data_IF_752618243928
#
_entry.id   IF_752618243928
#
_cell.length_a   1.000
_cell.length_b   1.000
_cell.length_c   1.000
_cell.angle_alpha   90.00
_cell.angle_beta   90.00
_cell.angle_gamma   90.00
#
_symmetry.space_group_name_H-M   'P 1'
#
loop_
_entity.id
_entity.type
_entity.pdbx_description
1 polymer ?
#
# COMPACT_ATOMS: atom_id res chain seq x y z
N UNK A 1 -37.14 -0.82 89.27
CA UNK A 1 -38.80 0.02 89.12
C UNK A 1 -37.72 0.55 87.20
N UNK A 2 -38.56 0.45 86.59
CA UNK A 2 -38.27 0.37 84.66
C UNK A 2 -37.57 2.00 84.48
N UNK A 3 -36.76 1.28 84.02
CA UNK A 3 -35.89 2.60 82.57
C UNK A 3 -35.85 2.44 81.23
N UNK A 4 -36.57 3.17 80.53
CA UNK A 4 -36.45 2.80 79.30
C UNK A 4 -35.19 3.44 78.64
N UNK A 5 -34.39 2.58 77.52
CA UNK A 5 -33.57 3.42 77.38
C UNK A 5 -34.15 3.28 75.27
N UNK A 6 -34.09 4.71 74.86
CA UNK A 6 -34.47 4.45 73.59
C UNK A 6 -33.10 4.35 72.71
N UNK A 7 -33.06 4.02 71.62
CA UNK A 7 -31.86 3.88 70.38
C UNK A 7 -31.51 5.09 69.47
N UNK A 8 -31.16 5.43 69.66
CA UNK A 8 -30.90 6.96 68.62
C UNK A 8 -30.59 6.14 67.50
N UNK A 9 -31.53 6.42 66.33
CA UNK A 9 -31.30 5.98 65.09
C UNK A 9 -30.21 7.26 64.40
N UNK A 10 -28.73 6.69 64.09
CA UNK A 10 -27.89 7.45 63.17
C UNK A 10 -28.29 6.92 61.60
N UNK A 11 -28.81 8.52 61.13
CA UNK A 11 -28.28 8.53 59.65
C UNK A 11 -27.52 8.62 58.75
N UNK A 12 -26.68 7.45 58.18
CA UNK A 12 -25.95 7.79 57.00
C UNK A 12 -26.72 8.31 56.12
N UNK A 13 -26.18 9.90 55.72
CA UNK A 13 -26.32 10.52 54.82
C UNK A 13 -25.16 9.94 53.50
N UNK A 14 -25.51 8.79 52.85
CA UNK A 14 -24.79 8.67 51.43
C UNK A 14 -24.85 9.93 50.73
N UNK A 15 -23.51 10.76 50.37
CA UNK A 15 -23.23 11.55 49.76
C UNK A 15 -22.44 10.95 48.40
N UNK A 16 -23.64 11.09 46.90
CA UNK A 16 -23.18 10.80 46.38
C UNK A 16 -22.58 11.65 45.51
N UNK A 17 -21.10 11.05 45.26
CA UNK A 17 -20.25 12.01 44.49
C UNK A 17 -20.46 12.36 43.03
N UNK A 18 -20.33 13.47 42.19
CA UNK A 18 -20.73 13.54 41.17
C UNK A 18 -19.64 13.10 39.98
N UNK A 19 -20.11 11.91 39.38
CA UNK A 19 -19.31 11.48 38.61
C UNK A 19 -18.37 12.18 37.26
N UNK A 20 -17.33 12.14 37.14
CA UNK A 20 -17.00 13.64 36.26
C UNK A 20 -16.98 13.01 34.73
N UNK A 21 -17.61 13.88 34.11
CA UNK A 21 -18.20 13.65 32.62
C UNK A 21 -16.90 13.41 31.99
N UNK A 22 -17.25 12.30 30.43
CA UNK A 22 -16.12 12.02 30.21
C UNK A 22 -15.62 13.38 28.74
N UNK A 23 -14.30 13.77 29.24
CA UNK A 23 -13.31 14.75 28.55
C UNK A 23 -13.44 14.86 27.26
N UNK A 24 -13.84 15.31 26.11
CA UNK A 24 -13.95 15.37 24.93
C UNK A 24 -13.01 14.54 24.12
N UNK A 25 -13.02 13.67 23.72
CA UNK A 25 -12.05 13.20 22.42
C UNK A 25 -11.63 13.81 21.41
N UNK A 26 -10.28 13.72 21.47
CA UNK A 26 -9.58 14.96 20.15
C UNK A 26 -10.38 14.45 19.25
N UNK A 27 -10.86 15.16 18.26
CA UNK A 27 -11.10 15.24 17.12
C UNK A 27 -9.74 14.69 16.39
N UNK A 28 -9.63 13.77 16.06
CA UNK A 28 -8.65 14.19 14.94
C UNK A 28 -8.66 14.83 13.55
N UNK A 29 -8.60 16.07 13.62
CA UNK A 29 -8.77 16.40 12.53
C UNK A 29 -7.87 15.76 11.27
N UNK A 30 -8.53 15.04 10.21
CA UNK A 30 -7.66 14.27 9.09
C UNK A 30 -6.39 15.06 8.94
N UNK A 31 -5.01 15.13 9.01
CA UNK A 31 -4.30 15.65 8.64
C UNK A 31 -4.33 15.86 6.92
N UNK A 32 -4.31 16.99 6.18
CA UNK A 32 -4.67 17.46 5.09
C UNK A 32 -3.50 16.55 4.33
N UNK A 33 -3.39 15.54 3.89
CA UNK A 33 -2.43 14.86 3.16
C UNK A 33 -1.25 15.68 1.90
N UNK A 34 -0.35 16.06 2.48
CA UNK A 34 0.33 17.13 1.78
C UNK A 34 0.56 16.33 0.51
N UNK A 35 -0.05 16.42 -0.76
CA UNK A 35 -0.31 15.55 -2.15
C UNK A 35 1.12 16.53 -2.99
N UNK A 36 2.07 16.13 -2.58
CA UNK A 36 3.17 16.12 -2.67
C UNK A 36 3.51 15.53 -4.08
N UNK A 37 3.33 16.03 -5.17
CA UNK A 37 3.11 15.74 -6.30
C UNK A 37 4.23 15.01 -6.98
N UNK A 38 4.64 13.85 -5.98
CA UNK A 38 5.80 12.83 -6.16
C UNK A 38 5.49 12.39 -7.81
N UNK A 39 6.26 12.96 -8.71
CA UNK A 39 6.04 12.32 -10.40
C UNK A 39 5.91 10.47 -9.80
N UNK A 40 4.94 9.87 -9.87
CA UNK A 40 4.95 8.77 -9.48
C UNK A 40 5.47 8.17 -10.53
N UNK A 41 6.29 7.48 -10.15
CA UNK A 41 7.46 6.11 -11.21
C UNK A 41 6.48 4.86 -11.11
N UNK A 42 4.74 5.04 -10.62
CA UNK A 42 3.73 4.04 -10.86
C UNK A 42 3.31 3.96 -12.33
N UNK A 43 3.42 2.79 -12.75
CA UNK A 43 3.02 2.55 -14.11
C UNK A 43 1.46 1.57 -14.03
N UNK A 44 0.50 1.88 -14.58
CA UNK A 44 -1.03 1.19 -14.33
C UNK A 44 -0.80 -0.41 -14.88
N UNK A 45 -1.24 -1.01 -14.55
CA UNK A 45 -1.01 -2.13 -14.76
C UNK A 45 -2.77 -2.93 -14.92
N UNK A 46 -2.77 -4.19 -15.47
CA UNK A 46 -3.54 -5.04 -15.57
C UNK A 46 -4.65 -4.80 -13.98
N UNK A 47 -5.55 -5.19 -13.66
CA UNK A 47 -5.81 -6.02 -12.71
C UNK A 47 -6.15 -4.39 -11.82
N UNK A 48 -5.12 -3.43 -11.95
CA UNK A 48 -5.41 -1.99 -10.91
C UNK A 48 -6.55 -1.53 -10.87
N UNK A 49 -7.30 -0.88 -9.68
CA UNK A 49 -8.51 -0.14 -9.58
C UNK A 49 -8.24 1.37 -9.54
N UNK A 50 -8.72 2.23 -10.93
CA UNK A 50 -8.28 3.53 -10.55
C UNK A 50 -9.72 4.39 -10.37
N UNK A 51 -9.63 5.19 -9.48
CA UNK A 51 -10.64 5.78 -9.10
C UNK A 51 -10.31 7.16 -10.30
N UNK A 52 -11.27 7.63 -11.30
CA UNK A 52 -11.37 8.70 -12.00
C UNK A 52 -11.96 9.76 -11.76
N UNK A 53 -11.32 11.09 -11.36
CA UNK A 53 -12.19 12.44 -10.19
C UNK A 53 -12.02 13.17 -11.76
N UNK A 54 -13.18 13.70 -11.75
CA UNK A 54 -13.70 14.73 -13.26
C UNK A 54 -14.33 16.17 -12.19
N UNK A 55 -13.65 17.07 -12.03
CA UNK A 55 -13.41 18.51 -11.43
C UNK A 55 -15.09 18.82 -11.94
N UNK A 56 -15.72 19.13 -10.62
CA UNK A 56 -17.36 20.05 -11.09
C UNK A 56 -18.13 18.72 -11.86
N UNK A 57 -18.06 17.58 -12.28
CA UNK A 57 -18.60 16.65 -13.05
C UNK A 57 -18.64 15.41 -12.41
N UNK A 58 -19.31 15.17 -11.41
CA UNK A 58 -19.24 14.18 -10.52
C UNK A 58 -19.85 13.03 -11.12
N UNK A 59 -20.94 13.42 -11.63
CA UNK A 59 -21.53 12.09 -12.67
C UNK A 59 -20.45 11.58 -13.99
N UNK A 60 -19.37 11.58 -14.09
CA UNK A 60 -18.08 11.59 -14.68
C UNK A 60 -17.52 10.73 -14.11
N UNK A 61 -17.48 11.04 -12.85
CA UNK A 61 -16.14 10.61 -11.80
C UNK A 61 -16.41 9.13 -11.70
N UNK A 62 -15.57 8.33 -11.08
CA UNK A 62 -16.25 6.53 -11.44
C UNK A 62 -15.02 5.82 -11.35
N UNK A 63 -15.00 4.68 -9.64
CA UNK A 63 -14.00 3.98 -9.91
C UNK A 63 -14.16 2.88 -11.08
N UNK A 64 -12.99 2.66 -11.43
CA UNK A 64 -13.25 1.35 -12.72
C UNK A 64 -11.42 0.66 -12.72
N UNK A 65 -12.23 -0.73 -12.49
CA UNK A 65 -10.74 -1.71 -13.11
C UNK A 65 -10.25 -1.66 -14.10
N UNK A 66 -8.99 -1.77 -14.94
CA UNK A 66 -7.67 -1.73 -15.67
C UNK A 66 -8.22 -3.22 -16.45
N UNK A 67 -8.82 -3.52 -17.45
CA UNK A 67 -9.34 -4.50 -17.71
C UNK A 67 -8.30 -5.37 -18.16
N UNK A 68 -8.11 -6.93 -18.32
CA UNK A 68 -7.03 -7.77 -18.86
C UNK A 68 -6.47 -7.31 -20.11
N UNK A 69 -7.11 -6.32 -21.07
CA UNK A 69 -6.59 -5.66 -22.28
C UNK A 69 -5.90 -4.68 -22.02
N UNK A 70 -5.60 -4.00 -20.56
CA UNK A 70 -5.02 -2.89 -20.36
C UNK A 70 -5.72 -1.50 -20.44
N UNK A 71 -7.47 -1.59 -20.75
CA UNK A 71 -7.95 -0.91 -21.23
C UNK A 71 -8.42 -0.05 -20.11
N UNK A 72 -9.35 0.75 -20.07
CA UNK A 72 -10.26 1.36 -19.05
C UNK A 72 -11.58 1.89 -19.57
N UNK A 73 -12.73 1.42 -19.31
CA UNK A 73 -13.89 2.65 -19.95
C UNK A 73 -14.68 3.33 -18.79
N UNK A 74 -15.16 4.52 -18.83
CA UNK A 74 -15.39 5.32 -18.73
C UNK A 74 -17.37 6.04 -18.71
N UNK A 75 -17.35 6.74 -18.40
CA UNK A 75 -18.48 7.61 -18.68
C UNK A 75 -18.25 8.44 -19.82
N UNK A 76 -18.04 8.77 -21.03
CA UNK A 76 -18.00 8.95 -22.62
C UNK A 76 -16.73 8.69 -23.03
N UNK A 77 -16.30 8.19 -22.51
CA UNK A 77 -14.76 7.65 -22.95
C UNK A 77 -14.07 6.14 -22.60
N UNK A 78 -14.93 5.29 -24.24
CA UNK A 78 -14.61 3.52 -24.31
C UNK A 78 -13.26 3.48 -24.63
N UNK A 79 -12.59 2.41 -24.14
CA UNK A 79 -11.82 1.61 -24.83
C UNK A 79 -10.58 2.62 -24.50
N UNK A 80 -9.81 3.27 -22.96
CA UNK A 80 -9.25 4.37 -23.29
C UNK A 80 -7.56 3.24 -22.90
N UNK A 81 -6.83 3.30 -23.32
CA UNK A 81 -5.79 2.99 -22.93
C UNK A 81 -4.97 2.96 -21.67
N UNK A 82 -4.95 2.51 -20.90
CA UNK A 82 -4.27 2.90 -18.84
C UNK A 82 -2.98 2.30 -18.89
N UNK A 83 -2.69 0.99 -19.89
CA UNK A 83 -1.72 0.26 -19.14
C UNK A 83 -0.18 0.45 -19.75
N UNK A 84 0.66 1.10 -18.84
CA UNK A 84 2.04 0.96 -19.07
C UNK A 84 2.08 3.40 -19.50
N UNK A 85 1.10 3.67 -19.15
CA UNK A 85 1.13 4.83 -18.53
C UNK A 85 1.11 5.30 -16.74
N UNK A 86 1.52 6.81 -16.68
CA UNK A 86 1.61 7.07 -15.18
C UNK A 86 0.34 7.41 -15.00
N UNK A 87 -0.43 8.06 -14.00
CA UNK A 87 -1.28 8.38 -13.70
C UNK A 87 -2.12 9.87 -13.86
N UNK A 88 -1.01 10.24 -14.21
CA UNK A 88 -0.89 11.79 -14.74
C UNK A 88 -0.91 11.86 -16.27
N UNK A 89 -0.38 10.99 -16.90
CA UNK A 89 -0.50 10.79 -18.48
C UNK A 89 -2.03 10.47 -18.35
N UNK A 90 -2.19 9.29 -18.06
CA UNK A 90 -3.49 8.93 -18.34
C UNK A 90 -4.50 9.98 -18.60
N UNK A 91 -4.60 10.63 -16.72
CA UNK A 91 -5.40 12.38 -16.55
C UNK A 91 -5.07 13.04 -17.65
N UNK A 92 -4.01 13.14 -18.11
CA UNK A 92 -3.53 14.59 -19.58
C UNK A 92 -4.75 13.83 -20.82
N UNK A 93 -4.33 12.48 -21.14
CA UNK A 93 -5.06 11.48 -21.93
C UNK A 93 -6.50 11.76 -21.81
N UNK A 94 -7.25 11.18 -20.78
CA UNK A 94 -8.58 11.40 -20.71
C UNK A 94 -9.09 13.06 -20.81
N UNK A 95 -8.52 14.27 -20.27
CA UNK A 95 -8.78 15.55 -20.56
C UNK A 95 -8.73 15.89 -21.87
N UNK A 96 -8.14 15.74 -23.03
CA UNK A 96 -7.99 15.59 -24.38
C UNK A 96 -9.61 14.72 -24.99
N UNK A 97 -10.02 13.73 -24.52
CA UNK A 97 -11.21 13.15 -24.79
C UNK A 97 -12.26 13.69 -24.22
N UNK A 98 -12.36 14.21 -23.14
CA UNK A 98 -13.55 14.92 -22.50
C UNK A 98 -13.70 16.15 -23.05
N UNK A 99 -12.48 16.66 -23.75
CA UNK A 99 -12.84 18.00 -24.16
C UNK A 99 -13.73 18.96 -25.58
N UNK A 100 -14.31 17.20 -25.96
CA UNK A 100 -15.09 17.21 -26.93
C UNK A 100 -16.82 17.45 -26.26
N UNK A 101 -16.27 16.80 -25.36
CA UNK A 101 -17.93 16.80 -24.62
C UNK A 101 -18.22 17.73 -23.17
N UNK A 102 -16.82 18.28 -22.80
CA UNK A 102 -17.17 18.96 -21.73
C UNK A 102 -15.85 20.09 -21.92
N UNK A 103 -16.56 20.96 -21.43
CA UNK A 103 -15.71 22.68 -21.62
C UNK A 103 -14.59 22.70 -20.30
N UNK A 104 -13.15 22.45 -20.84
CA UNK A 104 -11.95 22.30 -20.09
C UNK A 104 -12.19 22.05 -18.87
N UNK A 105 -12.10 20.39 -19.07
CA UNK A 105 -11.93 19.08 -18.14
C UNK A 105 -10.89 19.14 -17.38
N UNK A 106 -10.74 19.34 -16.04
CA UNK A 106 -9.80 18.64 -15.49
C UNK A 106 -10.15 17.20 -14.57
N UNK A 107 -9.35 16.59 -14.79
CA UNK A 107 -9.58 15.45 -14.88
C UNK A 107 -8.15 15.01 -13.60
N UNK A 108 -8.27 13.68 -12.18
CA UNK A 108 -7.25 13.23 -11.41
C UNK A 108 -7.42 11.65 -11.50
N UNK A 109 -6.59 11.26 -12.03
CA UNK A 109 -6.32 9.42 -11.61
C UNK A 109 -5.82 9.03 -10.11
N UNK A 110 -6.68 8.76 -9.46
CA UNK A 110 -5.89 8.08 -8.29
C UNK A 110 -6.39 6.44 -8.20
N UNK A 111 -5.00 5.57 -7.75
CA UNK A 111 -4.69 4.63 -7.98
C UNK A 111 -5.53 4.00 -6.45
N UNK A 112 -6.40 3.23 -6.81
CA UNK A 112 -6.81 2.85 -5.67
C UNK A 112 -6.56 1.57 -4.63
N UNK A 113 -6.35 0.44 -5.69
CA UNK A 113 -5.96 -0.93 -5.45
C UNK A 113 -4.64 -0.95 -6.46
N UNK A 114 -3.39 -1.53 -6.02
CA UNK A 114 -2.24 -1.81 -6.95
C UNK A 114 -2.13 -3.41 -7.34
N UNK A 115 -2.65 -3.90 -7.90
CA UNK A 115 -2.96 -5.12 -7.78
C UNK A 115 -2.44 -5.72 -8.98
N UNK A 116 -1.23 -5.00 -10.59
CA UNK A 116 -1.08 -5.70 -11.15
C UNK A 116 0.30 -6.30 -11.05
N UNK A 117 0.46 -7.36 -11.74
CA UNK A 117 1.85 -7.82 -11.64
C UNK A 117 3.02 -7.02 -11.75
N UNK A 118 3.07 -5.50 -12.32
CA UNK A 118 4.00 -4.54 -12.27
C UNK A 118 4.23 -3.83 -11.18
N UNK A 119 3.28 -4.27 -10.20
CA UNK A 119 3.27 -3.69 -8.83
C UNK A 119 3.80 -4.19 -7.64
N UNK A 120 4.01 -5.39 -8.10
CA UNK A 120 4.74 -6.74 -6.93
C UNK A 120 5.92 -7.04 -6.92
N UNK A 121 6.47 -7.38 -5.93
CA UNK A 121 7.68 -7.67 -5.78
C UNK A 121 7.57 -9.07 -5.33
N UNK A 122 8.59 -10.31 -6.11
CA UNK A 122 8.02 -11.92 -5.87
C UNK A 122 9.34 -12.08 -4.77
N UNK A 123 8.91 -13.10 -3.79
CA UNK A 123 9.75 -13.56 -3.44
C UNK A 123 9.84 -15.03 -2.81
N UNK A 124 10.66 -15.59 -3.96
CA UNK A 124 10.83 -16.96 -4.06
C UNK A 124 12.15 -17.89 -4.15
N UNK A 125 11.39 -19.26 -3.28
CA UNK A 125 12.52 -20.24 -2.99
C UNK A 125 12.75 -20.54 -1.54
N UNK A 126 13.97 -20.90 -1.13
CA UNK A 126 14.21 -20.97 0.61
C UNK A 126 13.86 -20.12 1.55
N UNK A 127 12.31 -19.56 1.64
CA UNK A 127 12.05 -18.73 2.51
C UNK A 127 10.58 -19.39 3.14
N UNK A 128 10.25 -18.44 4.30
CA UNK A 128 9.40 -19.03 5.04
C UNK A 128 7.88 -19.13 4.72
N UNK A 129 7.46 -18.00 4.03
CA UNK A 129 6.87 -18.25 3.50
C UNK A 129 6.56 -17.17 1.66
N UNK A 130 7.06 -18.07 0.58
CA UNK A 130 6.97 -17.57 -0.27
C UNK A 130 5.81 -16.59 -0.70
N UNK A 131 6.08 -15.48 -1.33
CA UNK A 131 5.00 -15.20 -1.69
C UNK A 131 4.87 -13.80 -2.71
N UNK A 132 4.05 -12.69 -3.16
CA UNK A 132 4.34 -11.50 -4.04
C UNK A 132 3.67 -10.63 -2.91
N UNK A 133 4.47 -9.87 -3.08
CA UNK A 133 4.15 -8.73 -1.87
C UNK A 133 3.98 -7.23 -2.78
N UNK A 134 3.20 -6.63 -2.03
CA UNK A 134 3.36 -5.36 -2.73
C UNK A 134 4.24 -3.89 -2.77
N UNK A 135 4.70 -3.53 -3.77
CA UNK A 135 5.53 -3.05 -3.49
C UNK A 135 5.09 -1.55 -3.12
N UNK A 136 6.16 -1.14 -2.28
CA UNK A 136 6.34 0.19 -1.62
C UNK A 136 7.55 1.52 -2.05
N UNK A 137 7.47 2.32 -2.30
CA UNK A 137 8.59 3.29 -2.36
C UNK A 137 9.55 3.34 -1.51
N UNK A 138 11.03 2.83 -1.73
CA UNK A 138 11.87 2.91 -0.64
C UNK A 138 12.27 1.35 -0.65
N UNK A 139 11.46 0.57 -0.99
CA UNK A 139 11.15 -1.12 0.20
C UNK A 139 12.81 -1.78 -0.64
N UNK A 140 13.31 -2.27 0.47
CA UNK A 140 14.70 -2.96 0.14
C UNK A 140 14.50 -4.63 0.11
N UNK A 141 15.54 -4.97 -0.01
CA UNK A 141 15.21 -6.55 0.69
C UNK A 141 15.20 -7.20 1.39
N UNK A 142 15.91 -6.55 2.70
CA UNK A 142 15.46 -6.52 3.93
C UNK A 142 14.14 -6.74 4.19
N UNK A 143 13.07 -6.02 4.13
CA UNK A 143 11.81 -5.59 4.20
C UNK A 143 11.05 -6.65 3.40
N UNK A 144 11.54 -7.25 2.20
CA UNK A 144 10.78 -8.20 1.60
C UNK A 144 10.98 -9.57 2.59
N UNK A 145 12.09 -9.69 2.87
CA UNK A 145 12.64 -10.80 3.51
C UNK A 145 12.09 -10.85 4.91
N UNK A 146 11.70 -10.00 5.55
CA UNK A 146 10.89 -10.14 6.98
C UNK A 146 9.53 -10.34 6.54
N UNK A 147 8.53 -9.63 5.38
CA UNK A 147 7.38 -9.39 5.32
C UNK A 147 7.29 -10.87 4.73
N UNK A 148 8.17 -12.03 4.54
CA UNK A 148 7.90 -13.69 3.96
C UNK A 148 8.71 -13.87 5.05
N UNK A 149 8.60 -13.76 6.62
CA UNK A 149 8.69 -14.54 7.64
C UNK A 149 10.68 -15.18 7.68
N UNK A 150 11.18 -14.62 6.46
CA UNK A 150 12.63 -15.02 6.73
C UNK A 150 13.49 -15.98 6.09
N UNK A 151 14.38 -16.18 5.91
CA UNK A 151 15.58 -17.27 5.64
C UNK A 151 14.73 -18.59 6.07
N UNK A 152 14.77 -19.89 5.56
CA UNK A 152 14.67 -21.46 6.19
C UNK A 152 16.12 -21.68 7.16
N UNK A 153 16.35 -22.97 7.30
CA UNK A 153 17.19 -23.37 7.71
C UNK A 153 18.07 -23.94 6.38
N UNK A 154 17.27 -24.24 5.50
CA UNK A 154 17.88 -24.81 3.80
C UNK A 154 18.17 -23.34 3.07
N UNK A 155 18.09 -22.27 3.77
CA UNK A 155 18.30 -20.91 2.34
C UNK A 155 19.85 -20.97 2.41
N UNK A 156 20.17 -20.86 1.26
CA UNK A 156 21.55 -20.56 0.87
C UNK A 156 21.47 -18.95 0.54
N UNK A 157 21.40 -18.18 1.67
CA UNK A 157 21.03 -16.71 2.06
C UNK A 157 21.92 -15.69 0.86
N UNK A 158 23.17 -15.69 0.89
CA UNK A 158 24.92 -15.39 0.37
C UNK A 158 24.59 -15.67 -0.77
N UNK A 159 23.57 -16.81 -1.64
CA UNK A 159 23.58 -16.75 -2.81
C UNK A 159 22.29 -16.30 -3.38
N UNK A 160 21.51 -15.43 -2.50
CA UNK A 160 20.46 -14.91 -3.40
C UNK A 160 20.82 -13.98 -4.22
N UNK A 161 19.79 -13.69 -5.21
CA UNK A 161 19.57 -12.38 -6.08
C UNK A 161 18.19 -12.05 -6.66
N UNK A 162 18.37 -10.84 -7.07
CA UNK A 162 17.11 -10.23 -7.75
C UNK A 162 17.30 -10.19 -8.99
N UNK A 163 16.38 -10.96 -9.78
CA UNK A 163 16.04 -10.63 -11.32
C UNK A 163 15.16 -9.81 -11.36
N UNK A 164 15.50 -8.47 -11.63
CA UNK A 164 15.25 -7.24 -12.53
C UNK A 164 15.26 -7.64 -14.11
N UNK A 165 13.98 -7.20 -14.23
CA UNK A 165 13.85 -6.92 -15.86
C UNK A 165 13.23 -5.20 -16.52
N UNK A 166 14.00 -4.87 -16.84
CA UNK A 166 13.71 -3.46 -17.60
C UNK A 166 14.10 -3.44 -18.74
N UNK A 167 12.83 -3.13 -19.79
CA UNK A 167 12.40 -2.59 -21.27
C UNK A 167 13.06 -4.18 -22.48
N UNK A 168 13.09 -4.93 -21.18
CA UNK A 168 13.25 -6.53 -21.76
C UNK A 168 14.15 -7.10 -22.07
N UNK A 169 14.95 -6.38 -20.95
CA UNK A 169 16.74 -7.10 -20.75
C UNK A 169 16.51 -7.23 -19.18
N UNK A 170 16.99 -8.79 -19.12
CA UNK A 170 17.25 -9.34 -17.47
C UNK A 170 18.20 -8.70 -16.90
N UNK A 171 18.20 -8.78 -16.04
CA UNK A 171 19.60 -7.94 -15.00
C UNK A 171 19.34 -8.67 -14.04
N UNK A 172 20.72 -9.41 -13.34
CA UNK A 172 20.82 -10.22 -12.16
C UNK A 172 21.76 -9.40 -11.08
N UNK A 173 21.14 -9.23 -9.95
CA UNK A 173 21.91 -8.52 -9.23
C UNK A 173 21.95 -9.35 -7.88
N UNK A 174 23.15 -9.79 -7.58
CA UNK A 174 23.49 -10.59 -6.35
C UNK A 174 23.01 -10.53 -5.37
N UNK A 175 22.89 -11.14 -4.43
CA UNK A 175 22.91 -10.03 -2.56
C UNK A 175 22.86 -11.33 -1.50
N UNK A 176 24.17 -10.55 -0.97
CA UNK A 176 24.10 -11.53 0.26
C UNK A 176 22.84 -11.27 1.43
N UNK A 177 21.94 -11.99 1.76
CA UNK A 177 20.47 -11.85 2.39
C UNK A 177 21.01 -12.18 3.59
N UNK A 178 22.20 -13.70 4.12
CA UNK A 178 21.94 -14.08 4.81
C UNK A 178 23.01 -13.27 5.71
N UNK A 179 24.52 -12.42 5.34
CA UNK A 179 25.32 -11.34 6.06
C UNK A 179 24.34 -10.30 6.25
N UNK A 180 23.24 -9.50 5.20
CA UNK A 180 22.54 -8.70 5.78
C UNK A 180 21.58 -8.93 7.26
N UNK A 181 21.27 -10.47 7.29
CA UNK A 181 20.13 -10.58 8.07
C UNK A 181 20.67 -11.15 9.63
N UNK A 182 21.81 -11.89 10.01
CA UNK A 182 22.82 -12.23 11.00
C UNK A 182 23.96 -11.21 11.05
N UNK A 183 24.48 -10.78 10.16
CA UNK A 183 25.57 -9.92 10.42
C UNK A 183 25.39 -8.47 10.40
N UNK A 184 23.73 -7.88 9.96
CA UNK A 184 23.80 -6.76 9.30
C UNK A 184 24.68 -5.66 8.95
N UNK A 185 24.89 -6.52 8.14
CA UNK A 185 25.92 -5.72 7.00
C UNK A 185 25.00 -5.27 5.76
N UNK A 186 24.36 -3.68 5.95
CA UNK A 186 23.46 -3.09 5.21
C UNK A 186 23.89 -2.65 3.87
N UNK A 187 24.99 -2.71 3.35
CA UNK A 187 25.75 -2.77 1.93
C UNK A 187 25.34 -3.34 0.91
N UNK A 188 24.80 -4.70 1.67
CA UNK A 188 23.70 -6.22 1.12
C UNK A 188 22.21 -5.57 0.90
N UNK A 189 21.60 -4.26 1.76
CA UNK A 189 20.19 -3.93 1.55
C UNK A 189 19.74 -3.52 0.42
N UNK A 190 19.77 -4.19 -1.14
CA UNK A 190 19.82 -3.54 -2.13
C UNK A 190 17.78 -2.92 -2.05
N UNK A 191 18.05 -2.39 -2.95
CA UNK A 191 17.31 -1.41 -3.17
C UNK A 191 16.24 -2.02 -3.89
N UNK A 192 14.83 -2.93 -3.86
CA UNK A 192 13.60 -3.57 -4.70
C UNK A 192 12.97 -2.53 -5.68
N UNK A 193 12.48 -2.75 -6.84
CA UNK A 193 11.91 -2.24 -7.91
C UNK A 193 10.52 -3.20 -8.04
N UNK A 194 9.51 -2.40 -8.74
CA UNK A 194 8.51 -3.08 -8.91
C UNK A 194 8.72 -3.76 -9.83
N UNK A 195 8.10 -5.42 -9.89
CA UNK A 195 8.29 -6.22 -10.60
C UNK A 195 9.93 -7.01 -10.47
N UNK A 196 10.22 -6.85 -9.70
CA UNK A 196 11.82 -7.68 -9.15
C UNK A 196 11.02 -8.98 -8.76
N UNK A 197 12.23 -9.61 -8.91
CA UNK A 197 11.87 -11.28 -8.35
C UNK A 197 13.09 -11.72 -7.44
N UNK A 198 13.06 -11.48 -6.14
CA UNK A 198 13.72 -12.10 -5.27
C UNK A 198 14.02 -13.68 -5.32
N UNK A 199 14.77 -14.47 -5.40
CA UNK A 199 15.41 -16.03 -5.57
C UNK A 199 16.19 -16.13 -4.62
N UNK A 200 15.69 -16.99 -3.45
CA UNK A 200 16.57 -17.54 -2.63
C UNK A 200 16.83 -18.86 -2.61
N UNK A 201 17.99 -19.42 -3.12
CA UNK A 201 18.20 -20.65 -3.32
C UNK A 201 18.42 -21.78 -2.41
N UNK A 202 18.29 -22.46 -2.82
CA UNK A 202 18.25 -24.03 -1.36
C UNK A 202 19.93 -23.56 -1.37
N UNK A 203 20.06 -24.52 0.04
CA UNK A 203 21.51 -24.78 0.45
C UNK A 203 22.29 -26.41 -0.32
N UNK A 204 23.13 -27.05 -0.78
CA UNK A 204 23.45 -28.04 -1.20
C UNK A 204 24.17 -28.67 -0.51
N UNK A 205 24.09 -28.33 0.93
CA UNK A 205 23.80 -29.56 1.83
C UNK A 205 23.27 -29.70 3.37
#
# INVERSE_FOLDING_TARGET
MLGWLAPSLLLVACASAPTPAPAPTPTQTPAAADTKNTDSNYIIGPGDSLEVFVWRNPELSVTVPVRPDGKISTPLVEDMVAVGKTPPQLARDMEKVLSEYVRAPKVNIIVTTAASAFSLVKVVGQVQHPSALPYREGMRVLDAILAVGGLTQFASGNRARIVRVENGKETIIHVKVADLVNSGDVKQNELLKPGDVLVVPQSIF
#
